data_IF_074440143823
#
_entry.id   IF_074440143823
#
_cell.length_a   1.000
_cell.length_b   1.000
_cell.length_c   1.000
_cell.angle_alpha   90.00
_cell.angle_beta   90.00
_cell.angle_gamma   90.00
#
_symmetry.space_group_name_H-M   'P 1'
#
loop_
_entity.id
_entity.type
_entity.pdbx_description
1 polymer ?
#
# COMPACT_ATOMS: atom_id res chain seq x y z
N UNK A 1 43.12 30.50 -17.91
CA UNK A 1 43.27 30.58 -16.29
C UNK A 1 44.51 29.75 -16.43
N UNK A 2 44.39 28.57 -15.56
CA UNK A 2 45.61 27.23 -15.21
C UNK A 2 46.69 27.34 -16.58
N UNK A 3 46.86 27.66 -17.54
CA UNK A 3 47.76 27.53 -18.41
C UNK A 3 48.08 29.05 -18.47
N UNK A 4 48.17 29.61 -18.05
CA UNK A 4 48.55 30.94 -18.08
C UNK A 4 49.37 31.52 -16.87
N UNK A 5 48.89 31.01 -15.76
CA UNK A 5 49.63 30.55 -14.39
C UNK A 5 51.14 29.74 -15.01
N UNK A 6 51.17 28.55 -15.80
CA UNK A 6 52.64 28.03 -16.25
C UNK A 6 53.55 29.17 -16.53
N UNK A 7 52.69 29.87 -17.85
CA UNK A 7 53.98 30.48 -18.76
C UNK A 7 54.37 32.04 -17.83
N UNK A 8 53.59 31.69 -16.40
CA UNK A 8 54.34 32.97 -15.31
C UNK A 8 55.48 32.57 -14.46
N UNK A 9 55.57 31.26 -14.87
CA UNK A 9 56.68 30.34 -13.66
C UNK A 9 56.11 29.95 -12.24
N UNK A 10 55.22 30.42 -12.40
CA UNK A 10 54.16 29.88 -10.59
C UNK A 10 53.80 28.75 -11.03
N UNK A 11 53.72 27.86 -11.84
CA UNK A 11 53.07 26.57 -11.62
C UNK A 11 53.71 25.79 -12.63
N UNK A 12 53.60 24.33 -12.24
CA UNK A 12 54.73 23.35 -13.37
C UNK A 12 53.25 22.69 -13.96
N UNK A 13 53.81 22.30 -15.34
CA UNK A 13 52.60 21.12 -15.71
C UNK A 13 52.25 19.89 -15.05
N UNK A 14 52.88 19.30 -13.75
CA UNK A 14 52.74 18.35 -12.99
C UNK A 14 51.85 18.89 -12.33
N UNK A 15 52.05 20.08 -11.81
CA UNK A 15 50.77 20.77 -10.78
C UNK A 15 49.46 20.62 -11.55
N UNK A 16 49.39 21.29 -12.64
CA UNK A 16 48.10 21.13 -13.60
C UNK A 16 47.15 19.84 -14.04
N UNK A 17 48.41 18.96 -13.94
CA UNK A 17 47.93 17.51 -14.58
C UNK A 17 47.77 17.07 -12.73
N UNK A 18 48.20 17.31 -11.57
CA UNK A 18 47.33 16.82 -10.25
C UNK A 18 46.51 17.55 -9.88
N UNK A 19 46.18 18.48 -10.05
CA UNK A 19 44.68 19.66 -10.07
C UNK A 19 43.53 19.09 -11.46
N UNK A 20 43.39 18.48 -11.94
CA UNK A 20 42.34 18.00 -12.87
C UNK A 20 42.22 16.54 -12.33
N UNK A 21 43.33 16.05 -11.61
CA UNK A 21 43.03 14.34 -11.11
C UNK A 21 42.48 14.72 -10.02
N UNK A 22 42.43 15.83 -8.91
CA UNK A 22 42.00 16.10 -7.79
C UNK A 22 40.47 16.63 -7.93
N UNK A 23 40.53 17.84 -9.01
CA UNK A 23 39.03 17.95 -9.58
C UNK A 23 38.09 17.00 -9.78
N UNK A 24 38.72 15.82 -10.92
CA UNK A 24 37.65 14.68 -10.49
C UNK A 24 37.38 13.98 -9.51
N UNK A 25 38.22 13.48 -8.47
CA UNK A 25 38.33 13.05 -7.65
C UNK A 25 37.18 13.57 -6.17
N UNK A 26 37.15 15.26 -6.63
CA UNK A 26 36.42 15.54 -5.69
C UNK A 26 35.47 15.56 -6.30
N UNK A 27 35.10 15.98 -7.27
CA UNK A 27 33.27 16.38 -8.53
C UNK A 27 32.86 14.95 -8.46
N UNK A 28 33.26 13.28 -8.35
CA UNK A 28 32.89 12.53 -8.74
C UNK A 28 31.76 11.77 -7.15
N UNK A 29 31.99 12.28 -5.55
CA UNK A 29 31.14 11.83 -4.81
C UNK A 29 30.21 13.02 -5.04
N UNK A 30 30.35 14.15 -5.03
CA UNK A 30 29.47 15.60 -5.36
C UNK A 30 28.50 14.87 -6.19
N UNK A 31 28.88 14.04 -7.56
CA UNK A 31 27.67 13.58 -8.26
C UNK A 31 26.63 12.23 -7.80
N UNK A 32 27.76 11.58 -7.42
CA UNK A 32 26.98 10.27 -6.41
C UNK A 32 26.08 11.23 -5.30
N UNK A 33 26.70 11.96 -4.38
CA UNK A 33 25.12 12.19 -2.92
C UNK A 33 24.06 13.07 -4.18
N UNK A 34 24.13 13.44 -5.79
CA UNK A 34 23.01 14.33 -6.34
C UNK A 34 22.13 12.72 -6.44
N UNK A 35 22.70 11.45 -7.22
CA UNK A 35 22.12 10.47 -7.60
C UNK A 35 21.44 9.73 -6.20
N UNK A 36 22.21 9.82 -5.07
CA UNK A 36 21.45 9.15 -3.84
C UNK A 36 20.32 10.44 -3.25
N UNK A 37 20.44 12.29 -3.72
CA UNK A 37 19.43 12.41 -3.55
C UNK A 37 17.67 11.73 -4.24
N UNK A 38 17.71 11.48 -5.45
CA UNK A 38 16.84 11.16 -6.15
C UNK A 38 16.12 9.78 -5.64
N UNK A 39 17.64 8.70 -5.14
CA UNK A 39 16.37 7.49 -4.60
C UNK A 39 15.70 7.30 -3.41
N UNK A 40 16.67 8.75 -2.45
CA UNK A 40 15.78 8.85 -1.37
C UNK A 40 14.40 9.26 -1.30
N UNK A 41 13.89 10.03 -2.81
CA UNK A 41 12.67 10.21 -2.99
C UNK A 41 12.07 9.04 -3.42
N UNK A 42 12.67 8.35 -4.19
CA UNK A 42 11.44 7.43 -4.62
C UNK A 42 11.30 6.19 -3.41
N UNK A 43 11.83 6.25 -2.39
CA UNK A 43 12.02 4.93 -1.30
C UNK A 43 11.18 5.71 -0.77
N UNK A 44 10.72 6.98 -0.47
CA UNK A 44 9.51 7.51 0.40
C UNK A 44 7.88 6.87 0.19
N UNK A 45 8.61 7.18 -1.55
CA UNK A 45 7.18 6.36 -1.93
C UNK A 45 6.68 5.41 -1.69
N UNK A 46 7.65 4.45 -1.36
CA UNK A 46 7.36 2.70 -1.30
C UNK A 46 6.82 2.82 0.26
N UNK A 47 7.63 3.40 1.09
CA UNK A 47 7.38 3.54 2.58
C UNK A 47 5.91 4.00 2.44
N UNK A 48 5.21 4.96 1.85
CA UNK A 48 3.72 5.19 2.11
C UNK A 48 3.27 4.15 1.65
N UNK A 49 3.40 3.44 0.22
CA UNK A 49 2.64 2.63 0.19
C UNK A 49 2.52 0.95 0.54
N UNK A 50 3.67 0.84 1.82
CA UNK A 50 3.54 -0.68 2.34
C UNK A 50 2.79 0.19 3.67
N UNK A 51 3.30 1.11 4.44
CA UNK A 51 2.33 1.45 5.56
C UNK A 51 0.80 1.71 5.44
N UNK A 52 0.23 2.29 4.18
CA UNK A 52 -0.91 2.23 3.54
C UNK A 52 -1.60 0.87 3.91
N UNK A 53 -0.63 0.36 3.37
CA UNK A 53 -1.24 -1.50 2.87
C UNK A 53 -1.21 -2.09 4.09
N UNK A 54 -0.43 -1.89 5.16
CA UNK A 54 -0.04 -2.20 6.57
C UNK A 54 -1.82 -1.82 7.05
N UNK A 55 -2.34 -0.71 7.01
CA UNK A 55 -3.43 0.22 8.01
C UNK A 55 -4.62 -0.83 7.28
N UNK A 56 -4.69 -0.83 5.84
CA UNK A 56 -6.06 -1.20 5.36
C UNK A 56 -6.00 -2.93 5.77
N UNK A 57 -4.84 -3.65 6.10
CA UNK A 57 -4.68 -4.74 6.64
C UNK A 57 -5.25 -4.79 7.85
N UNK A 58 -4.83 -3.95 8.93
CA UNK A 58 -5.41 -4.31 10.09
C UNK A 58 -7.11 -3.96 10.42
N UNK A 59 -7.41 -3.24 9.39
CA UNK A 59 -8.82 -3.57 9.36
C UNK A 59 -9.75 -4.44 9.26
N UNK A 60 -8.64 -5.52 8.61
CA UNK A 60 -9.21 -7.38 9.22
C UNK A 60 -8.79 -7.95 10.36
N UNK A 61 -8.33 -7.41 11.21
CA UNK A 61 -7.77 -8.01 12.16
C UNK A 61 -8.78 -7.58 13.60
N UNK A 62 -9.94 -8.31 13.64
CA UNK A 62 -10.47 -8.42 14.47
C UNK A 62 -9.52 -9.76 15.75
N UNK A 63 -9.30 -8.72 16.95
CA UNK A 63 -9.44 -9.48 18.49
C UNK A 63 -9.92 -10.90 18.45
N UNK A 64 -9.49 -11.95 18.53
CA UNK A 64 -10.60 -13.37 18.92
C UNK A 64 -10.79 -13.25 20.51
N UNK A 65 -11.94 -12.33 20.57
CA UNK A 65 -12.38 -12.57 21.74
C UNK A 65 -13.42 -13.49 21.84
N UNK A 66 -13.37 -14.88 22.61
CA UNK A 66 -14.19 -15.42 22.77
C UNK A 66 -13.23 -16.98 22.71
N UNK A 67 -13.78 -17.69 23.27
CA UNK A 67 -13.28 -19.32 22.95
C UNK A 67 -14.14 -19.99 21.75
N UNK A 68 -13.27 -20.22 21.01
CA UNK A 68 -14.24 -20.62 19.92
C UNK A 68 -14.73 -22.32 20.27
N UNK A 69 -15.93 -22.08 20.49
CA UNK A 69 -16.70 -23.38 20.55
C UNK A 69 -17.06 -23.95 19.65
N UNK A 70 -16.15 -24.95 19.40
CA UNK A 70 -16.31 -26.38 18.23
C UNK A 70 -18.36 -26.80 18.27
N UNK A 71 -19.34 -26.03 17.96
CA UNK A 71 -20.56 -26.23 18.64
C UNK A 71 -21.73 -25.32 17.13
N UNK A 72 -21.24 -26.32 15.98
CA UNK A 72 -22.39 -26.09 15.21
C UNK A 72 -22.98 -26.97 15.71
N UNK A 73 -24.04 -26.64 16.74
CA UNK A 73 -25.37 -27.51 17.07
C UNK A 73 -26.65 -27.51 16.07
N UNK A 74 -27.22 -28.57 15.70
CA UNK A 74 -28.45 -28.47 14.88
C UNK A 74 -29.21 -27.40 14.71
N UNK A 75 -29.18 -26.38 15.54
CA UNK A 75 -30.20 -25.45 16.01
C UNK A 75 -29.36 -24.55 15.74
N UNK A 76 -28.71 -23.94 15.16
CA UNK A 76 -27.83 -22.61 14.38
C UNK A 76 -28.98 -21.99 13.81
N UNK A 77 -29.04 -20.52 13.75
CA UNK A 77 -29.84 -19.63 13.02
C UNK A 77 -29.18 -18.26 12.92
N UNK A 78 -29.14 -18.17 11.67
CA UNK A 78 -28.41 -17.03 11.08
C UNK A 78 -29.49 -15.38 10.99
N UNK A 79 -29.50 -14.67 11.75
CA UNK A 79 -30.35 -13.25 11.51
C UNK A 79 -29.83 -12.37 11.14
N UNK A 80 -29.82 -11.62 10.34
CA UNK A 80 -29.97 -10.16 9.48
C UNK A 80 -30.91 -9.24 10.13
N UNK A 81 -30.42 -8.51 10.57
CA UNK A 81 -31.47 -7.48 11.23
C UNK A 81 -30.95 -5.96 10.86
N UNK A 82 -31.86 -5.13 10.01
CA UNK A 82 -31.46 -3.88 9.46
C UNK A 82 -29.91 -3.85 8.45
N UNK A 83 -30.14 -4.57 8.23
CA UNK A 83 -28.80 -5.03 7.55
C UNK A 83 -28.61 -4.16 6.45
N UNK A 84 -27.45 -3.64 5.67
CA UNK A 84 -27.49 -2.66 4.50
C UNK A 84 -26.14 -2.78 3.93
N UNK A 85 -26.56 -3.45 2.14
CA UNK A 85 -24.83 -3.67 1.31
C UNK A 85 -24.84 -2.97 0.78
N UNK A 86 -23.60 -2.34 0.58
CA UNK A 86 -22.82 -1.37 -0.56
C UNK A 86 -22.04 -2.10 -1.26
N UNK A 87 -22.28 -1.51 -2.44
CA UNK A 87 -21.04 -2.28 -3.48
C UNK A 87 -20.07 -0.79 -3.80
N UNK A 88 -18.92 -0.80 -3.25
CA UNK A 88 -18.09 0.72 -3.51
C UNK A 88 -19.02 1.25 -2.22
N UNK A 89 -19.09 3.09 -2.76
CA UNK A 89 -19.88 3.54 -1.73
C UNK A 89 -21.23 3.82 -2.24
N UNK A 90 -21.72 3.11 -2.84
CA UNK A 90 -23.23 3.18 -3.43
C UNK A 90 -24.06 1.86 -2.32
N UNK A 91 -24.83 2.23 -1.97
CA UNK A 91 -25.87 1.81 -1.30
C UNK A 91 -26.81 0.98 -2.22
N UNK A 92 -27.02 -0.52 -2.28
CA UNK A 92 -27.82 -1.37 -3.01
C UNK A 92 -28.82 -1.92 -2.16
N UNK A 93 -28.89 -2.53 -1.02
CA UNK A 93 -29.63 -2.81 -0.71
C UNK A 93 -29.82 -2.08 1.12
N UNK A 94 -31.05 -2.05 1.24
CA UNK A 94 -31.22 -1.58 2.85
C UNK A 94 -32.11 -2.14 3.48
N UNK A 95 -31.97 -1.90 5.21
CA UNK A 95 -32.84 -2.54 5.55
C UNK A 95 -33.30 -3.46 5.53
N UNK A 96 -32.23 -4.92 5.74
CA UNK A 96 -32.24 -5.94 5.13
C UNK A 96 -32.62 -6.55 6.31
N UNK A 97 -34.05 -7.61 6.60
CA UNK A 97 -34.27 -8.50 7.55
C UNK A 97 -34.69 -9.75 7.40
N UNK A 98 -33.91 -10.64 7.81
CA UNK A 98 -33.76 -12.04 7.20
C UNK A 98 -33.24 -13.12 8.31
N UNK A 99 -33.80 -14.23 8.25
CA UNK A 99 -33.69 -15.18 9.43
C UNK A 99 -33.69 -16.34 8.55
N UNK A 100 -32.45 -17.35 9.03
CA UNK A 100 -32.69 -18.95 8.36
C UNK A 100 -32.00 -19.59 9.32
N UNK A 101 -32.27 -21.07 9.10
CA UNK A 101 -32.25 -21.50 10.30
C UNK A 101 -31.60 -23.36 9.68
N UNK A 102 -30.73 -23.93 10.62
CA UNK A 102 -30.18 -24.99 10.11
C UNK A 102 -30.99 -26.10 9.11
N UNK A 103 -30.56 -26.62 7.72
CA UNK A 103 -31.79 -27.32 6.97
C UNK A 103 -32.58 -26.36 5.83
N UNK A 104 -32.59 -25.18 5.88
CA UNK A 104 -33.17 -24.40 5.23
C UNK A 104 -32.44 -24.37 3.81
N UNK A 105 -33.27 -24.45 2.61
CA UNK A 105 -32.71 -24.07 1.53
C UNK A 105 -33.29 -22.59 0.71
N UNK A 106 -32.25 -21.63 1.01
CA UNK A 106 -32.84 -20.17 0.65
C UNK A 106 -32.25 -20.15 -0.88
N UNK A 107 -33.88 -19.66 -1.57
CA UNK A 107 -32.89 -19.23 -2.83
C UNK A 107 -32.98 -17.64 -2.84
N UNK A 108 -32.27 -17.12 -3.25
CA UNK A 108 -32.28 -15.65 -3.70
C UNK A 108 -32.06 -15.31 -5.29
N UNK A 109 -33.05 -14.15 -5.16
CA UNK A 109 -33.32 -13.99 -6.92
C UNK A 109 -34.00 -12.38 -7.03
N UNK A 110 -33.74 -12.37 -8.28
CA UNK A 110 -33.86 -10.62 -8.73
C UNK A 110 -33.37 -10.10 -10.23
N UNK A 111 -33.09 -8.89 -10.33
CA UNK A 111 -32.55 -8.84 -11.57
C UNK A 111 -31.05 -8.65 -11.04
N UNK A 112 -30.64 -8.94 -12.58
CA UNK A 112 -29.42 -8.36 -12.53
C UNK A 112 -28.38 -7.24 -12.07
N UNK A 113 -27.34 -7.13 -11.58
CA UNK A 113 -26.92 -5.45 -10.44
C UNK A 113 -27.72 -5.19 -9.19
N UNK A 114 -28.67 -6.12 -9.08
CA UNK A 114 -29.39 -5.95 -7.43
C UNK A 114 -28.44 -6.02 -6.33
N UNK A 115 -27.23 -6.95 -6.44
CA UNK A 115 -26.88 -7.21 -5.30
C UNK A 115 -26.13 -8.33 -4.64
N UNK A 116 -27.24 -9.49 -5.57
CA UNK A 116 -27.53 -10.65 -4.96
C UNK A 116 -25.88 -11.96 -4.72
N UNK A 117 -24.85 -11.70 -5.60
CA UNK A 117 -23.74 -12.11 -5.40
C UNK A 117 -22.69 -11.10 -3.99
N UNK A 118 -23.27 -9.99 -3.94
CA UNK A 118 -22.57 -9.25 -3.24
C UNK A 118 -23.17 -9.71 -1.93
N UNK A 119 -24.28 -9.93 -1.72
CA UNK A 119 -25.45 -10.36 -0.26
C UNK A 119 -24.78 -11.68 0.13
N UNK A 120 -24.42 -12.62 -1.06
CA UNK A 120 -24.11 -14.06 -0.23
C UNK A 120 -22.69 -13.84 0.07
N UNK A 121 -21.40 -12.50 -0.58
CA UNK A 121 -20.14 -12.58 -0.08
C UNK A 121 -20.28 -12.40 1.33
N UNK A 122 -21.10 -11.43 2.14
CA UNK A 122 -21.50 -10.10 2.97
C UNK A 122 -21.89 -11.19 4.50
N UNK A 123 -22.87 -12.24 3.41
CA UNK A 123 -23.76 -12.99 4.84
C UNK A 123 -22.00 -13.90 5.65
#
# INVERSE_FOLDING_TARGET
MGVDLIKSSNLTVGDLVAFNAYTNMLCSPITLLIGTISTIKTTKIYENRIINLLDYLKQFYVEKKGKIENGFTDNFSLKVWSGEIYGGEKLLIKDINFACHSGDVVQIVGDNGCGKTLFYKRL
#
